data_IF_695294552639
#
_entry.id   IF_695294552639
#
_cell.length_a   1.000
_cell.length_b   1.000
_cell.length_c   1.000
_cell.angle_alpha   90.00
_cell.angle_beta   90.00
_cell.angle_gamma   90.00
#
_symmetry.space_group_name_H-M   'P 1'
#
loop_
_entity.id
_entity.type
_entity.pdbx_description
1 polymer ?
#
# COMPACT_ATOMS: atom_id res chain seq x y z
N UNK A 1 2.13 11.41 20.91
CA UNK A 1 2.20 11.40 19.64
C UNK A 1 1.32 9.84 20.02
N UNK A 2 0.51 9.22 18.80
CA UNK A 2 0.55 7.62 18.52
C UNK A 2 1.34 7.46 17.50
N UNK A 3 2.48 5.95 18.25
CA UNK A 3 3.45 5.67 17.38
C UNK A 3 3.31 4.30 17.44
N UNK A 4 3.61 3.06 16.46
CA UNK A 4 4.10 1.85 16.44
C UNK A 4 4.78 1.35 15.36
N UNK A 5 5.99 0.73 16.11
CA UNK A 5 7.29 -0.19 15.05
C UNK A 5 6.80 -1.61 14.60
N UNK A 6 6.72 -1.35 13.25
CA UNK A 6 6.45 -3.01 12.45
C UNK A 6 7.54 -3.74 12.10
N UNK A 7 7.74 -4.51 12.59
CA UNK A 7 9.22 -5.66 12.02
C UNK A 7 8.08 -6.63 11.14
N UNK A 8 8.70 -6.69 9.77
CA UNK A 8 8.79 -7.48 8.67
C UNK A 8 9.64 -7.87 7.59
N UNK A 9 9.49 -8.23 6.78
CA UNK A 9 10.52 -8.96 6.00
C UNK A 9 11.14 -7.79 4.77
N UNK A 10 12.22 -8.16 4.47
CA UNK A 10 12.57 -7.06 4.25
C UNK A 10 12.17 -7.56 2.10
N UNK A 11 11.49 -6.61 1.50
CA UNK A 11 11.75 -6.14 0.07
C UNK A 11 11.79 -4.91 -0.12
N UNK A 12 12.70 -4.76 -1.84
CA UNK A 12 12.61 -3.26 -2.23
C UNK A 12 11.29 -2.48 -2.58
N UNK A 13 10.03 -3.17 -3.10
CA UNK A 13 9.10 -2.53 -3.68
C UNK A 13 7.74 -3.21 -2.97
N UNK A 14 7.59 -4.02 -1.89
CA UNK A 14 6.63 -4.59 -1.38
C UNK A 14 4.92 -4.26 -2.37
N UNK A 15 5.03 -4.50 -3.12
CA UNK A 15 4.35 -4.90 -4.49
C UNK A 15 3.91 -6.60 -4.93
N UNK A 16 4.19 -7.31 -4.12
CA UNK A 16 4.15 -8.88 -4.73
C UNK A 16 5.73 -9.24 -4.57
N UNK A 17 5.88 -10.72 -4.68
CA UNK A 17 7.32 -11.28 -4.90
C UNK A 17 7.53 -11.08 -6.75
N UNK A 18 8.68 -10.44 -7.31
CA UNK A 18 9.20 -10.98 -8.07
C UNK A 18 10.86 -11.47 -8.53
N UNK A 19 11.23 -11.84 -9.22
CA UNK A 19 12.28 -12.91 -9.24
C UNK A 19 13.69 -11.54 -8.84
N UNK A 20 13.27 -10.32 -8.98
CA UNK A 20 14.41 -9.27 -8.73
C UNK A 20 13.81 -8.92 -7.34
N UNK A 21 13.09 -9.04 -6.81
CA UNK A 21 12.15 -8.71 -5.28
C UNK A 21 11.68 -9.55 -4.31
N UNK A 22 12.32 -10.68 -3.95
CA UNK A 22 11.87 -11.63 -3.15
C UNK A 22 11.81 -11.09 -1.70
N UNK A 23 10.95 -11.67 -0.71
CA UNK A 23 10.67 -11.59 0.72
C UNK A 23 12.12 -12.50 1.37
N UNK A 24 13.04 -11.38 2.12
CA UNK A 24 13.87 -11.78 3.24
C UNK A 24 13.46 -11.63 4.43
N UNK A 25 12.80 -12.86 5.09
CA UNK A 25 12.33 -13.05 6.58
C UNK A 25 13.50 -13.12 8.05
N UNK A 26 13.46 -12.34 8.66
CA UNK A 26 14.02 -12.32 10.03
C UNK A 26 13.83 -13.61 10.93
N UNK A 27 13.65 -15.01 10.65
CA UNK A 27 13.77 -15.49 11.64
C UNK A 27 13.27 -16.85 11.46
N UNK A 28 13.50 -17.84 11.41
CA UNK A 28 13.44 -19.24 11.75
C UNK A 28 11.32 -19.84 12.13
N UNK A 29 10.71 -18.72 11.89
CA UNK A 29 9.24 -19.16 12.12
C UNK A 29 8.73 -18.95 10.64
N UNK A 30 8.44 -19.58 10.06
CA UNK A 30 7.11 -20.22 8.46
C UNK A 30 6.23 -20.75 9.26
N UNK A 31 5.44 -19.19 9.71
CA UNK A 31 3.45 -20.10 9.78
C UNK A 31 3.60 -19.99 8.43
N UNK A 32 2.71 -21.22 8.79
CA UNK A 32 1.87 -21.65 7.30
C UNK A 32 0.78 -20.97 6.44
N UNK A 33 -0.05 -20.02 7.71
CA UNK A 33 -0.82 -19.52 6.99
C UNK A 33 -1.36 -18.36 6.45
N UNK A 34 -0.08 -17.19 6.60
CA UNK A 34 -0.30 -16.12 6.40
C UNK A 34 1.01 -15.32 5.68
N UNK A 35 1.67 -16.41 5.19
CA UNK A 35 2.81 -15.78 4.50
C UNK A 35 3.20 -14.83 3.39
N UNK A 36 3.84 -13.80 3.97
CA UNK A 36 4.20 -12.91 2.78
C UNK A 36 3.16 -12.06 2.83
N UNK A 37 2.03 -12.02 3.38
CA UNK A 37 0.81 -10.85 2.88
C UNK A 37 1.57 -8.97 3.26
N UNK A 38 2.62 -9.54 3.96
CA UNK A 38 3.41 -8.11 4.20
C UNK A 38 4.42 -7.49 2.96
N UNK A 39 4.40 -8.82 1.75
CA UNK A 39 4.86 -7.98 0.62
C UNK A 39 3.87 -7.01 -0.36
N UNK A 40 2.64 -6.91 -0.06
CA UNK A 40 1.68 -5.86 0.02
C UNK A 40 1.63 -4.40 0.60
N UNK A 41 2.50 -4.49 1.49
CA UNK A 41 2.37 -2.83 2.39
C UNK A 41 2.33 -1.85 1.63
N UNK A 42 2.96 -1.68 0.78
CA UNK A 42 3.38 -0.38 -0.70
C UNK A 42 2.26 -0.71 -1.76
N UNK A 43 1.59 -1.63 -1.63
CA UNK A 43 0.86 -1.78 -2.85
C UNK A 43 -0.69 -0.60 -2.88
N UNK A 44 -0.72 0.23 -3.88
CA UNK A 44 -1.52 0.90 -3.93
C UNK A 44 -3.03 0.45 -4.41
N UNK A 45 -4.03 0.54 -4.02
CA UNK A 45 -5.63 0.05 -4.25
C UNK A 45 -6.50 1.42 -3.81
N UNK A 46 -6.97 2.44 -4.97
CA UNK A 46 -7.96 3.23 -4.59
C UNK A 46 -7.05 4.14 -4.00
N UNK A 47 -5.92 4.65 -3.79
CA UNK A 47 -4.95 5.58 -3.18
C UNK A 47 -4.88 5.45 -1.89
N UNK A 48 -4.81 4.08 -1.50
CA UNK A 48 -4.82 3.74 0.17
C UNK A 48 -3.04 2.28 -0.18
N UNK A 49 -2.83 2.34 0.72
CA UNK A 49 -2.25 1.24 1.22
C UNK A 49 -2.85 0.65 2.94
N UNK A 50 -2.54 -0.58 2.62
CA UNK A 50 -3.01 -1.72 3.33
C UNK A 50 -1.65 -2.81 4.09
N UNK A 51 -1.51 -2.05 5.26
CA UNK A 51 -0.12 -2.84 5.97
C UNK A 51 -0.78 -3.76 6.59
N UNK A 52 0.16 -4.71 6.45
CA UNK A 52 0.20 -6.00 7.16
C UNK A 52 1.39 -6.20 8.07
N UNK A 53 1.41 -6.41 9.19
CA UNK A 53 2.18 -7.02 10.58
C UNK A 53 1.46 -8.27 11.23
N UNK A 54 2.73 -9.36 10.98
CA UNK A 54 2.15 -10.13 11.58
C UNK A 54 2.37 -10.22 13.54
N UNK A 55 0.94 -9.93 14.36
CA UNK A 55 0.71 -9.90 14.98
C UNK A 55 1.31 -11.78 15.69
N UNK A 56 1.75 -12.01 16.81
CA UNK A 56 2.16 -13.39 17.10
C UNK A 56 0.89 -14.24 18.08
N UNK A 57 0.21 -15.14 17.35
CA UNK A 57 -0.53 -16.44 17.95
C UNK A 57 0.57 -17.00 18.99
N UNK A 58 -0.27 -16.80 19.89
CA UNK A 58 0.19 -17.51 21.10
C UNK A 58 -1.14 -18.39 21.55
N UNK A 59 -0.94 -19.34 21.19
CA UNK A 59 -1.96 -20.65 21.31
C UNK A 59 -3.10 -19.99 20.70
N UNK A 60 -4.48 -20.52 20.90
CA UNK A 60 -5.87 -20.87 20.04
C UNK A 60 -6.87 -19.65 20.35
N UNK A 61 -6.01 -18.23 20.53
CA UNK A 61 -6.59 -16.73 20.33
C UNK A 61 -5.92 -16.43 19.05
N UNK A 62 -7.07 -15.55 18.27
CA UNK A 62 -6.60 -14.96 17.53
C UNK A 62 -6.10 -13.71 17.53
N UNK A 63 -4.64 -13.46 16.87
CA UNK A 63 -4.08 -12.60 16.87
C UNK A 63 -4.42 -11.01 16.78
N UNK A 64 -4.94 -11.01 18.06
CA UNK A 64 -5.33 -9.07 18.08
C UNK A 64 -3.72 -8.24 18.54
N UNK A 65 -3.82 -7.05 17.90
CA UNK A 65 -3.03 -5.74 18.05
C UNK A 65 -3.42 -5.34 19.76
N UNK A 66 -3.05 -4.96 20.11
CA UNK A 66 -2.96 -4.57 21.44
C UNK A 66 -3.03 -2.64 21.44
N UNK A 67 -4.26 -2.25 21.10
CA UNK A 67 -4.31 -0.77 20.93
C UNK A 67 -4.10 -0.11 22.27
N UNK A 68 -4.60 -0.39 23.00
CA UNK A 68 -4.07 0.70 24.44
C UNK A 68 -2.56 0.42 24.58
N UNK A 69 -1.89 -0.45 24.13
CA UNK A 69 -0.05 -0.19 24.06
C UNK A 69 0.60 1.06 23.56
N UNK A 70 -0.75 1.57 22.44
CA UNK A 70 0.02 2.58 21.62
C UNK A 70 -0.66 3.79 21.94
N UNK A 71 -1.98 4.00 22.65
CA UNK A 71 -2.90 5.18 23.37
C UNK A 71 -3.84 4.43 23.91
N UNK A 72 -4.04 5.15 25.58
CA UNK A 72 -4.86 4.47 26.00
C UNK A 72 -6.19 4.91 24.95
N UNK A 73 -6.66 5.90 24.47
CA UNK A 73 -7.81 5.77 23.82
C UNK A 73 -8.18 4.92 22.84
N UNK A 74 -7.40 3.63 23.13
CA UNK A 74 -7.37 2.85 22.23
C UNK A 74 -7.59 1.49 23.02
N UNK A 75 -8.10 1.59 24.08
CA UNK A 75 -8.71 0.61 25.59
C UNK A 75 -10.62 0.38 24.31
N UNK A 76 -10.76 -1.05 24.53
CA UNK A 76 -12.36 -1.39 24.23
C UNK A 76 -12.62 -0.62 22.75
N UNK A 77 -11.34 -0.36 21.91
CA UNK A 77 -11.55 0.13 20.56
C UNK A 77 -11.14 -1.18 19.12
N UNK A 78 -11.93 -1.21 18.55
CA UNK A 78 -11.46 -2.04 17.34
C UNK A 78 -10.43 -1.37 16.00
N UNK A 79 -10.15 -0.06 16.43
CA UNK A 79 -9.25 0.75 15.27
C UNK A 79 -8.50 2.17 15.98
N UNK A 80 -7.23 2.87 15.53
CA UNK A 80 -6.87 3.91 16.35
C UNK A 80 -6.35 4.45 15.88
N UNK A 81 -6.64 5.84 15.31
CA UNK A 81 -6.57 6.36 14.19
C UNK A 81 -5.55 7.73 14.31
N UNK A 82 -4.79 8.13 13.53
CA UNK A 82 -3.28 8.91 13.62
C UNK A 82 -2.30 8.58 14.21
N UNK A 83 -2.08 7.60 14.12
CA UNK A 83 -0.96 6.56 14.38
C UNK A 83 0.23 6.89 13.50
N UNK A 84 1.48 6.91 13.78
CA UNK A 84 2.32 7.01 13.13
C UNK A 84 3.02 5.59 13.13
N UNK A 85 2.95 4.91 11.57
CA UNK A 85 3.36 3.77 11.77
C UNK A 85 4.69 3.46 10.73
N UNK A 86 6.01 3.11 11.68
CA UNK A 86 7.09 2.88 11.64
C UNK A 86 7.72 1.47 10.66
N UNK A 87 7.83 0.95 9.58
CA UNK A 87 7.98 -0.14 9.29
C UNK A 87 9.58 -0.36 9.37
N UNK A 88 9.84 -1.41 9.80
CA UNK A 88 10.91 -1.35 10.45
C UNK A 88 11.68 -2.71 9.40
N UNK A 89 12.81 -3.15 9.09
CA UNK A 89 12.86 -4.63 8.17
C UNK A 89 14.83 -5.19 8.57
N UNK A 90 15.15 -6.01 8.66
CA UNK A 90 16.74 -6.54 8.90
C UNK A 90 17.04 -6.95 6.98
N UNK A 91 17.73 -6.03 7.03
CA UNK A 91 18.54 -6.02 5.60
C UNK A 91 19.32 -7.21 5.48
N UNK A 92 19.65 -8.46 4.12
CA UNK A 92 20.09 -9.54 4.30
C UNK A 92 21.37 -9.27 4.90
N UNK A 93 22.06 -10.19 5.16
CA UNK A 93 23.03 -10.65 6.01
C UNK A 93 23.92 -9.44 7.04
N UNK A 94 22.79 -8.02 7.04
CA UNK A 94 22.79 -7.40 8.18
C UNK A 94 23.12 -7.99 10.06
N UNK A 95 24.26 -7.56 11.07
CA UNK A 95 23.75 -8.25 11.84
C UNK A 95 23.92 -7.40 13.33
N UNK A 96 23.57 -5.89 13.35
CA UNK A 96 23.67 -4.74 14.07
C UNK A 96 21.78 -4.72 14.19
N UNK A 97 20.92 -4.71 13.63
CA UNK A 97 19.68 -4.13 13.96
C UNK A 97 18.61 -4.06 12.59
N UNK A 98 17.68 -3.35 12.78
CA UNK A 98 16.43 -3.32 11.91
C UNK A 98 16.69 -1.99 11.38
N UNK A 99 16.27 -1.66 10.03
CA UNK A 99 16.43 -0.72 9.31
C UNK A 99 15.14 -0.15 9.32
N UNK A 100 14.99 1.44 9.54
CA UNK A 100 13.43 1.82 8.74
C UNK A 100 13.66 1.35 7.43
N UNK A 101 12.21 1.04 6.66
CA UNK A 101 12.16 0.65 5.70
C UNK A 101 11.35 1.92 4.92
N UNK A 102 10.45 2.45 5.56
CA UNK A 102 9.34 3.33 5.57
C UNK A 102 8.25 3.81 6.83
N UNK A 103 7.37 4.35 6.51
CA UNK A 103 6.30 5.18 7.41
C UNK A 103 5.13 5.16 6.67
N UNK A 104 3.86 4.99 7.75
CA UNK A 104 2.73 5.46 7.13
C UNK A 104 2.37 6.59 8.09
N UNK A 105 2.10 7.88 8.02
CA UNK A 105 1.29 8.97 8.45
C UNK A 105 0.03 8.80 8.98
N UNK A 106 0.02 9.53 9.88
CA UNK A 106 -1.73 9.60 9.90
C UNK A 106 -2.80 7.50 9.80
N UNK A 107 -1.80 6.98 10.28
CA UNK A 107 -2.67 5.72 10.03
C UNK A 107 -3.88 5.53 10.68
N UNK A 108 -4.95 4.51 10.03
CA UNK A 108 -5.39 3.71 11.03
C UNK A 108 -5.01 2.30 11.19
N UNK A 109 -4.42 1.95 12.83
CA UNK A 109 -4.60 0.60 12.89
C UNK A 109 -5.89 -0.14 13.70
N UNK A 110 -6.22 -1.53 13.44
CA UNK A 110 -6.92 -2.43 13.52
C UNK A 110 -6.58 -3.33 14.39
N UNK A 111 -7.29 -3.41 15.34
CA UNK A 111 -7.15 -4.53 16.66
C UNK A 111 -7.08 -6.04 16.09
N UNK A 112 -7.89 -6.60 15.11
CA UNK A 112 -7.77 -7.40 14.13
C UNK A 112 -7.66 -7.18 13.33
N UNK A 113 -7.30 -8.10 12.24
CA UNK A 113 -7.13 -8.56 10.62
C UNK A 113 -8.31 -8.27 10.86
N UNK A 114 -7.97 -7.13 9.45
CA UNK A 114 -9.11 -6.71 8.34
C UNK A 114 -8.85 -7.51 6.63
N UNK A 115 -9.56 -8.09 6.32
CA UNK A 115 -9.82 -8.75 4.82
C UNK A 115 -10.24 -7.65 3.99
N UNK A 116 -9.88 -7.76 2.90
CA UNK A 116 -10.51 -7.42 1.71
C UNK A 116 -9.94 -8.36 0.40
N UNK A 117 -11.03 -8.29 -0.55
CA UNK A 117 -10.53 -9.23 -1.91
C UNK A 117 -9.29 -9.93 -2.45
N UNK A 118 -8.25 -8.74 -1.86
CA UNK A 118 -7.27 -8.83 -2.45
C UNK A 118 -5.76 -8.80 -1.19
N UNK A 119 -6.26 -8.53 0.10
CA UNK A 119 -5.11 -8.53 1.01
C UNK A 119 -5.80 -8.74 2.44
N UNK A 120 -5.29 -9.06 3.56
CA UNK A 120 -4.90 -9.20 4.77
C UNK A 120 -4.38 -8.05 5.59
N UNK A 121 -4.89 -7.43 6.13
CA UNK A 121 -4.42 -6.26 6.48
C UNK A 121 -4.37 -6.03 7.74
N UNK A 122 -3.73 -4.65 9.14
CA UNK A 122 -4.24 -4.48 10.24
C UNK A 122 -4.27 -3.27 10.15
N UNK A 123 -3.48 -2.65 9.37
CA UNK A 123 -3.07 -1.11 9.05
C UNK A 123 -3.47 -1.02 7.80
N UNK A 124 -4.03 0.52 7.87
CA UNK A 124 -4.51 1.15 6.35
C UNK A 124 -3.87 2.42 6.89
N UNK A 125 -3.47 3.13 5.43
CA UNK A 125 -3.33 4.93 5.08
C UNK A 125 -3.17 5.25 3.78
N UNK A 126 -3.56 6.45 3.76
CA UNK A 126 -3.60 7.09 2.54
C UNK A 126 -2.34 7.05 1.74
N UNK A 127 -2.03 6.91 0.35
CA UNK A 127 -0.92 6.93 -0.37
C UNK A 127 0.22 8.21 0.30
N UNK A 128 -0.54 9.15 -0.21
CA UNK A 128 -0.17 10.36 0.12
C UNK A 128 0.74 10.62 1.69
N UNK A 129 0.28 10.35 2.75
CA UNK A 129 1.16 10.09 3.90
C UNK A 129 1.99 8.92 4.25
N UNK A 130 2.32 7.94 3.21
CA UNK A 130 3.18 7.40 3.63
C UNK A 130 4.73 7.60 2.83
N UNK A 131 5.64 6.62 3.23
CA UNK A 131 7.10 6.97 2.04
C UNK A 131 7.28 5.81 2.32
N UNK A 132 7.77 4.97 1.11
CA UNK A 132 8.91 3.88 1.41
C UNK A 132 9.87 4.29 0.56
N UNK A 133 11.16 4.19 1.20
CA UNK A 133 12.61 4.68 1.57
C UNK A 133 13.19 3.83 0.48
N UNK A 134 14.00 4.20 -0.31
CA UNK A 134 14.93 3.67 -1.74
C UNK A 134 15.70 2.28 -0.69
N UNK A 135 15.86 1.74 -0.66
CA UNK A 135 17.10 0.64 -0.80
C UNK A 135 18.24 0.96 -0.35
N UNK A 136 18.85 1.79 -1.17
CA UNK A 136 20.24 2.76 -1.18
C UNK A 136 20.43 3.53 0.48
N UNK A 137 18.81 4.22 0.50
CA UNK A 137 19.06 5.15 1.30
C UNK A 137 18.28 4.53 2.70
N UNK A 138 18.10 3.29 2.99
CA UNK A 138 17.76 2.43 4.53
C UNK A 138 18.48 2.17 4.90
N UNK A 139 19.03 3.65 6.32
CA UNK A 139 20.41 3.96 6.52
C UNK A 139 20.20 3.90 8.23
N UNK A 140 18.87 4.46 8.43
CA UNK A 140 18.57 4.37 9.58
C UNK A 140 18.13 3.05 10.34
N UNK A 141 19.09 2.95 12.31
CA UNK A 141 18.89 1.73 12.48
C UNK A 141 17.92 1.97 13.60
N UNK A 142 17.22 0.98 14.01
CA UNK A 142 16.50 0.42 15.36
C UNK A 142 17.03 -0.82 15.47
N UNK A 143 18.25 -0.67 16.80
CA UNK A 143 18.64 -1.68 17.43
C UNK A 143 17.10 -2.62 18.26
N UNK A 144 17.83 -3.63 18.39
CA UNK A 144 17.09 -5.26 19.18
C UNK A 144 17.49 -4.38 20.70
N UNK A 145 16.13 -4.50 21.40
CA UNK A 145 16.21 -3.75 22.80
C UNK A 145 17.73 -4.76 23.55
N UNK A 146 17.83 -6.00 22.93
CA UNK A 146 19.12 -7.37 23.39
C UNK A 146 20.53 -6.58 23.84
N UNK A 147 20.51 -5.70 22.68
CA UNK A 147 21.63 -5.12 22.44
C UNK A 147 21.93 -3.37 23.35
N UNK A 148 20.88 -2.92 23.45
CA UNK A 148 20.53 -1.42 24.55
C UNK A 148 19.63 -1.11 25.28
N UNK A 149 19.16 -2.72 26.18
CA UNK A 149 18.08 -1.94 26.92
C UNK A 149 17.35 -2.62 26.82
N UNK A 150 16.20 -3.23 27.48
CA UNK A 150 14.85 -3.53 27.99
C UNK A 150 14.31 -2.25 27.56
N UNK A 151 13.08 -2.07 26.50
CA UNK A 151 12.52 -0.75 27.01
C UNK A 151 12.55 0.23 25.77
N UNK A 152 14.16 0.37 24.98
CA UNK A 152 14.71 0.95 24.33
C UNK A 152 14.70 0.58 22.84
N UNK A 153 14.56 -0.40 22.52
CA UNK A 153 14.47 -1.02 21.08
C UNK A 153 13.38 -2.60 20.75
N UNK A 154 13.61 -2.52 19.70
CA UNK A 154 12.64 -3.55 18.83
C UNK A 154 13.02 -5.31 20.12
N UNK A 155 12.30 -6.07 20.73
CA UNK A 155 12.19 -7.06 21.24
C UNK A 155 12.00 -8.13 19.91
N UNK A 156 11.29 -9.50 20.58
CA UNK A 156 11.55 -11.06 19.79
C UNK A 156 9.67 -10.67 19.15
N UNK A 157 9.08 -9.38 19.76
CA UNK A 157 7.91 -9.17 19.22
C UNK A 157 8.21 -8.73 17.73
N UNK A 158 7.11 -9.07 16.65
CA UNK A 158 6.96 -8.19 15.42
C UNK A 158 6.51 -6.51 15.90
N UNK A 159 5.66 -6.06 16.58
CA UNK A 159 5.22 -4.99 17.04
C UNK A 159 6.01 -4.54 17.96
N UNK A 160 6.46 -3.28 17.93
CA UNK A 160 7.12 -2.41 19.54
C UNK A 160 6.37 -1.39 19.69
N UNK A 161 5.97 -0.82 20.93
CA UNK A 161 5.05 0.32 21.26
C UNK A 161 5.50 1.47 21.31
N UNK A 162 6.66 1.08 21.94
CA UNK A 162 7.59 2.70 22.37
C UNK A 162 7.08 2.96 23.63
N UNK A 163 6.45 2.73 24.41
CA UNK A 163 6.10 3.32 25.37
C UNK A 163 7.40 3.59 26.79
N UNK A 164 7.29 4.92 27.64
CA UNK A 164 8.16 4.62 28.83
C UNK A 164 9.15 5.71 28.36
N UNK A 165 9.50 6.38 29.35
CA UNK A 165 10.91 7.11 29.50
C UNK A 165 11.87 6.96 28.72
N UNK A 166 11.96 5.38 28.53
CA UNK A 166 13.70 5.25 28.04
C UNK A 166 13.22 5.03 26.08
N UNK A 167 11.99 4.71 25.91
CA UNK A 167 11.69 4.99 24.55
C UNK A 167 12.18 6.64 23.60
N UNK A 168 11.90 7.52 24.82
CA UNK A 168 11.83 8.97 24.42
C UNK A 168 12.86 9.18 23.17
N UNK A 169 14.11 9.48 24.19
CA UNK A 169 15.46 10.02 22.43
C UNK A 169 15.10 9.32 21.54
N UNK A 170 14.36 7.41 21.43
CA UNK A 170 14.69 7.16 20.03
C UNK A 170 13.76 7.32 19.23
N UNK A 171 12.39 7.72 19.96
CA UNK A 171 11.47 8.38 19.24
C UNK A 171 11.36 9.75 18.72
N UNK A 172 11.98 10.77 19.55
CA UNK A 172 12.72 11.83 18.68
C UNK A 172 13.50 11.76 17.82
N UNK A 173 14.71 11.17 17.98
CA UNK A 173 15.30 10.81 16.74
C UNK A 173 14.87 10.56 15.71
N UNK A 174 13.62 9.18 15.52
CA UNK A 174 12.94 8.82 14.55
C UNK A 174 12.07 9.34 13.77
N UNK A 175 11.50 10.72 14.88
CA UNK A 175 10.17 11.79 14.38
C UNK A 175 11.55 12.46 13.38
N UNK A 176 12.26 13.44 13.84
CA UNK A 176 13.34 14.44 13.45
C UNK A 176 14.01 13.31 11.84
N UNK A 177 14.17 12.26 11.66
CA UNK A 177 14.65 11.32 10.74
C UNK A 177 13.14 11.73 9.84
N UNK A 178 12.79 11.24 10.08
CA UNK A 178 10.98 11.24 9.51
C UNK A 178 10.91 12.27 8.71
N UNK A 179 10.57 13.87 9.74
CA UNK A 179 10.38 14.90 9.27
C UNK A 179 11.58 15.51 8.36
N UNK A 180 12.61 15.29 8.85
CA UNK A 180 13.88 15.88 7.97
C UNK A 180 14.35 15.07 6.57
N UNK A 181 13.49 13.76 6.38
CA UNK A 181 13.53 12.80 5.40
C UNK A 181 12.97 13.59 3.68
N UNK A 182 13.63 14.04 2.77
CA UNK A 182 13.52 14.69 1.92
C UNK A 182 13.68 14.20 0.49
N UNK A 183 14.44 12.84 0.18
CA UNK A 183 14.81 12.05 -0.63
C UNK A 183 13.70 11.80 -1.64
N UNK A 184 13.66 11.21 -2.30
CA UNK A 184 12.66 10.86 -3.41
C UNK A 184 11.84 9.36 -2.49
N UNK A 185 10.77 9.29 -2.73
CA UNK A 185 10.37 7.45 -2.06
C UNK A 185 9.98 6.81 -3.33
N UNK A 186 10.26 5.50 -2.81
CA UNK A 186 10.40 4.76 -3.67
C UNK A 186 8.85 3.98 -4.63
N UNK A 187 8.40 4.40 -3.90
CA UNK A 187 7.07 3.81 -3.88
C UNK A 187 6.45 4.09 -5.14
N UNK A 188 6.48 5.66 -5.41
CA UNK A 188 5.98 6.64 -6.55
C UNK A 188 4.36 6.37 -6.50
N UNK A 189 3.71 6.63 -6.21
CA UNK A 189 2.07 6.06 -6.19
C UNK A 189 1.61 7.49 -7.28
N UNK A 190 0.64 6.92 -8.14
CA UNK A 190 -0.09 7.76 -9.27
C UNK A 190 -0.66 9.01 -8.76
N UNK A 191 -0.57 9.89 -9.09
CA UNK A 191 -1.42 10.98 -8.67
C UNK A 191 -2.58 11.19 -9.58
N UNK A 192 -3.38 12.12 -9.59
CA UNK A 192 -4.75 12.71 -10.28
C UNK A 192 -3.95 13.47 -11.55
N UNK A 193 -3.34 14.02 -10.92
CA UNK A 193 -2.51 14.73 -12.20
C UNK A 193 -2.40 13.53 -13.28
N UNK A 194 -1.28 12.92 -12.95
CA UNK A 194 -1.00 11.75 -14.02
C UNK A 194 -2.46 10.79 -14.71
N UNK A 195 -3.29 10.82 -13.74
CA UNK A 195 -4.58 9.61 -14.32
C UNK A 195 -5.08 10.46 -15.72
N UNK A 196 -4.79 12.00 -15.39
CA UNK A 196 -6.45 13.56 -15.89
C UNK A 196 -5.15 13.77 -17.11
N UNK A 197 -3.72 13.28 -17.33
CA UNK A 197 -2.68 13.92 -18.03
C UNK A 197 -3.21 13.57 -19.61
N UNK A 198 -2.90 14.54 -20.16
CA UNK A 198 -3.31 14.53 -22.02
C UNK A 198 -1.83 14.28 -22.60
N UNK A 199 -1.51 13.21 -22.94
CA UNK A 199 -0.04 12.51 -23.38
C UNK A 199 0.34 13.76 -24.19
N UNK A 200 1.97 14.23 -24.33
CA UNK A 200 2.58 15.01 -24.99
C UNK A 200 3.47 14.26 -26.36
N UNK A 201 3.45 13.13 -26.55
CA UNK A 201 3.33 12.25 -27.91
C UNK A 201 2.48 12.74 -28.99
N UNK A 202 3.08 12.97 -30.11
CA UNK A 202 2.30 13.04 -31.42
C UNK A 202 2.58 11.83 -32.49
N UNK A 203 1.39 12.00 -32.82
CA UNK A 203 1.03 10.73 -33.85
C UNK A 203 -0.14 11.74 -35.00
N UNK A 204 -0.09 10.84 -36.13
CA UNK A 204 -0.71 10.87 -37.73
C UNK A 204 -2.08 11.43 -37.63
N UNK A 205 -2.83 10.35 -36.38
CA UNK A 205 -4.12 10.45 -36.16
C UNK A 205 -4.77 9.69 -35.18
N UNK A 206 -5.73 10.07 -34.64
CA UNK A 206 -6.17 9.92 -33.37
C UNK A 206 -6.63 8.23 -33.08
N UNK A 207 -6.71 7.37 -34.22
CA UNK A 207 -6.65 6.20 -34.38
C UNK A 207 -5.27 5.42 -33.95
N UNK A 208 -4.16 5.84 -34.36
CA UNK A 208 -3.00 5.50 -33.91
C UNK A 208 -2.45 5.63 -32.37
N UNK A 209 -3.45 6.94 -31.70
CA UNK A 209 -3.58 6.42 -29.96
C UNK A 209 -4.42 5.28 -29.89
N UNK A 210 -5.49 5.08 -30.56
CA UNK A 210 -6.12 4.01 -30.01
C UNK A 210 -5.39 2.91 -30.19
N UNK A 211 -4.83 2.46 -30.89
CA UNK A 211 -3.65 1.15 -31.35
C UNK A 211 -2.96 0.91 -30.08
N UNK A 212 -2.05 2.24 -29.93
CA UNK A 212 -1.14 2.49 -28.91
C UNK A 212 -1.62 2.26 -27.41
N UNK A 213 -2.32 2.66 -27.53
CA UNK A 213 -3.08 2.98 -25.63
C UNK A 213 -3.22 1.20 -25.74
N UNK A 214 -4.35 0.84 -26.26
CA UNK A 214 -4.64 -0.83 -26.68
C UNK A 214 -3.42 -1.69 -26.59
N UNK A 215 -2.27 -1.23 -27.13
CA UNK A 215 -0.83 -2.32 -26.58
C UNK A 215 -0.38 -2.42 -25.48
N UNK A 216 -0.70 -0.80 -25.09
CA UNK A 216 0.07 -0.88 -24.15
C UNK A 216 -1.11 -1.09 -22.45
N UNK A 217 -2.14 -1.42 -22.59
CA UNK A 217 -3.35 -1.35 -21.80
C UNK A 217 -2.92 -2.59 -20.35
N UNK A 218 -2.42 -3.61 -20.36
CA UNK A 218 -1.50 -4.54 -19.48
C UNK A 218 -0.52 -4.33 -18.96
N UNK A 219 0.64 -3.20 -19.90
CA UNK A 219 1.80 -3.56 -20.33
C UNK A 219 2.65 -1.47 -19.46
N UNK A 220 1.52 -0.74 -19.54
CA UNK A 220 1.54 0.34 -19.16
C UNK A 220 0.35 1.13 -19.23
N UNK A 221 -0.66 0.61 -18.20
CA UNK A 221 -2.02 0.98 -18.21
C UNK A 221 -2.24 2.61 -18.44
N UNK A 222 -1.46 3.28 -17.34
CA UNK A 222 -1.31 5.23 -17.20
C UNK A 222 -1.13 5.71 -18.25
N UNK A 223 -0.24 5.19 -19.36
CA UNK A 223 0.14 5.30 -20.36
C UNK A 223 -0.55 5.62 -21.53
N UNK A 224 -1.85 4.22 -21.36
CA UNK A 224 -2.91 3.77 -22.08
C UNK A 224 -3.90 5.07 -21.91
N UNK A 225 -3.92 5.03 -20.87
CA UNK A 225 -5.01 5.87 -19.99
C UNK A 225 -4.78 7.83 -20.76
N UNK A 226 -3.46 7.87 -20.70
CA UNK A 226 -2.80 9.31 -21.47
C UNK A 226 -3.38 9.49 -22.40
N UNK A 227 -3.45 8.32 -23.75
CA UNK A 227 -3.82 8.39 -24.79
C UNK A 227 -5.39 8.32 -24.95
N UNK A 228 -5.84 8.11 -24.40
CA UNK A 228 -7.44 7.86 -24.40
C UNK A 228 -7.85 9.58 -23.99
N UNK A 229 -6.88 10.10 -23.07
CA UNK A 229 -7.12 11.43 -22.58
C UNK A 229 -7.20 12.27 -23.75
N UNK A 230 -6.05 12.00 -24.46
CA UNK A 230 -5.82 13.08 -25.92
C UNK A 230 -6.89 12.72 -26.78
N UNK A 231 -7.44 11.61 -26.55
CA UNK A 231 -8.26 11.06 -27.72
C UNK A 231 -9.80 11.89 -27.09
N UNK A 232 -10.22 11.57 -26.39
CA UNK A 232 -11.08 12.57 -25.52
C UNK A 232 -11.11 13.89 -25.77
N UNK A 233 -9.67 14.54 -25.61
CA UNK A 233 -10.00 16.35 -25.65
C UNK A 233 -9.93 16.58 -27.14
N UNK A 234 -9.69 15.78 -28.07
CA UNK A 234 -9.89 16.39 -29.57
C UNK A 234 -10.88 16.02 -30.19
N UNK A 235 -11.26 14.99 -29.84
CA UNK A 235 -12.50 14.08 -30.87
C UNK A 235 -13.55 14.28 -30.46
N UNK A 236 -13.61 14.36 -28.72
CA UNK A 236 -15.22 14.89 -28.14
C UNK A 236 -15.15 13.54 -27.13
N UNK A 237 -16.44 13.17 -26.39
CA UNK A 237 -16.69 12.12 -25.67
C UNK A 237 -17.04 10.60 -26.28
N UNK A 238 -16.61 9.70 -25.87
CA UNK A 238 -16.94 8.68 -26.90
C UNK A 238 -16.93 7.38 -25.59
N UNK A 239 -18.06 6.62 -25.97
CA UNK A 239 -18.41 5.78 -24.61
C UNK A 239 -17.29 4.37 -24.46
N UNK A 240 -17.06 4.52 -26.13
CA UNK A 240 -15.89 3.15 -26.04
C UNK A 240 -14.36 3.44 -25.52
N UNK A 241 -14.05 4.65 -25.57
CA UNK A 241 -12.96 5.19 -24.78
C UNK A 241 -13.10 5.37 -23.60
N UNK A 242 -14.33 5.63 -22.79
CA UNK A 242 -14.30 5.89 -21.47
C UNK A 242 -14.39 4.28 -20.99
N UNK A 243 -14.59 3.23 -21.98
CA UNK A 243 -14.67 2.15 -21.24
C UNK A 243 -13.37 1.75 -21.29
N UNK A 244 -12.39 1.70 -22.02
CA UNK A 244 -10.97 1.53 -22.03
C UNK A 244 -10.33 2.44 -20.99
N UNK A 245 -10.79 3.48 -20.71
CA UNK A 245 -9.91 4.04 -19.70
C UNK A 245 -10.90 3.51 -18.26
N UNK A 246 -11.83 2.96 -18.54
CA UNK A 246 -12.12 2.44 -16.96
C UNK A 246 -11.19 0.83 -17.12
N UNK A 247 -11.14 0.32 -17.97
CA UNK A 247 -10.19 -1.06 -18.05
C UNK A 247 -8.38 -0.58 -17.17
N UNK A 248 -8.21 0.59 -17.81
CA UNK A 248 -6.79 1.07 -17.74
C UNK A 248 -7.07 1.23 -16.20
N UNK A 249 -8.17 2.06 -15.40
CA UNK A 249 -8.10 2.50 -13.77
C UNK A 249 -7.97 0.73 -13.32
N UNK A 250 -8.94 -0.01 -13.81
CA UNK A 250 -9.14 -1.66 -13.49
C UNK A 250 -7.51 -1.95 -13.08
N UNK A 251 -6.96 -2.04 -14.14
CA UNK A 251 -5.32 -2.25 -14.57
C UNK A 251 -4.43 -1.79 -13.15
N UNK A 252 -4.61 -0.19 -12.94
CA UNK A 252 -3.71 0.28 -11.90
C UNK A 252 -4.38 0.33 -10.75
N UNK A 253 -5.25 -0.80 -10.45
CA UNK A 253 -6.18 -0.77 -9.16
C UNK A 253 -6.62 0.46 -8.49
N UNK A 254 -7.26 1.10 -9.20
CA UNK A 254 -8.22 2.20 -9.03
C UNK A 254 -9.61 1.86 -9.41
N UNK A 255 -10.01 0.65 -8.27
CA UNK A 255 -11.26 0.46 -8.84
C UNK A 255 -12.55 0.82 -8.67
N UNK A 256 -12.63 2.19 -7.51
CA UNK A 256 -13.66 2.93 -7.37
C UNK A 256 -13.88 3.80 -8.27
N UNK A 257 -12.58 4.51 -9.21
CA UNK A 257 -12.92 5.24 -10.18
C UNK A 257 -12.97 4.40 -11.15
N UNK A 258 -12.69 3.33 -11.59
CA UNK A 258 -13.40 2.27 -12.57
C UNK A 258 -15.03 2.19 -12.42
N UNK A 259 -15.30 1.70 -11.37
CA UNK A 259 -16.94 1.51 -11.31
C UNK A 259 -17.70 2.82 -11.50
N UNK A 260 -17.06 4.20 -10.81
CA UNK A 260 -17.64 5.38 -11.25
C UNK A 260 -17.82 5.83 -12.88
N UNK A 261 -16.69 5.25 -13.25
CA UNK A 261 -16.61 5.54 -15.19
C UNK A 261 -18.04 4.51 -15.62
N UNK A 262 -17.78 3.29 -15.38
CA UNK A 262 -18.43 2.39 -15.74
C UNK A 262 -19.78 2.50 -15.78
N UNK A 263 -20.76 3.28 -14.55
CA UNK A 263 -21.83 3.71 -13.92
C UNK A 263 -22.08 4.58 -14.91
N UNK A 264 -21.51 5.48 -14.73
CA UNK A 264 -21.72 6.79 -15.69
C UNK A 264 -21.82 6.53 -17.32
N UNK A 265 -20.75 5.56 -18.04
CA UNK A 265 -21.56 4.88 -19.46
C UNK A 265 -22.84 4.37 -19.49
N UNK A 266 -23.41 3.76 -18.18
CA UNK A 266 -24.43 3.26 -18.42
C UNK A 266 -25.54 3.96 -18.34
N UNK A 267 -25.72 5.39 -17.58
CA UNK A 267 -26.19 6.63 -17.84
C UNK A 267 -26.72 7.04 -19.14
N UNK A 268 -25.53 6.73 -19.87
CA UNK A 268 -25.47 7.39 -21.09
C UNK A 268 -26.12 6.46 -22.58
N UNK A 269 -25.42 5.24 -21.63
CA UNK A 269 -26.36 4.18 -22.66
C UNK A 269 -26.46 3.30 -21.32
N UNK A 270 -27.82 2.94 -21.38
CA UNK A 270 -27.90 1.81 -20.38
C UNK A 270 -28.27 0.50 -21.06
N UNK A 271 -27.47 0.25 -22.03
CA UNK A 271 -27.64 -1.21 -22.89
C UNK A 271 -26.70 -1.54 -23.18
N UNK A 272 -25.20 -0.99 -23.05
CA UNK A 272 -24.08 -1.23 -23.17
C UNK A 272 -23.74 -2.06 -22.18
N UNK A 273 -23.62 -3.43 -22.99
CA UNK A 273 -23.28 -4.90 -22.85
C UNK A 273 -21.99 -4.96 -21.61
N UNK A 274 -21.06 -4.29 -22.57
CA UNK A 274 -19.66 -4.85 -21.66
C UNK A 274 -19.60 -3.68 -20.82
N UNK A 275 -19.98 -2.55 -20.20
CA UNK A 275 -19.84 -1.94 -18.95
C UNK A 275 -20.90 -2.87 -17.91
N UNK A 276 -21.83 -3.09 -18.28
CA UNK A 276 -22.71 -4.26 -17.35
C UNK A 276 -21.85 -5.39 -16.98
N UNK A 277 -21.56 -6.22 -17.30
CA UNK A 277 -20.65 -7.34 -17.34
C UNK A 277 -19.55 -6.70 -16.71
N UNK A 278 -18.83 -6.01 -16.63
CA UNK A 278 -17.04 -5.09 -16.14
C UNK A 278 -17.97 -4.73 -14.85
N UNK A 279 -18.64 -4.32 -14.63
CA UNK A 279 -19.47 -4.05 -13.02
C UNK A 279 -19.71 -5.18 -11.96
N UNK A 280 -20.41 -6.26 -12.49
CA UNK A 280 -20.73 -7.39 -11.70
C UNK A 280 -19.66 -7.77 -11.88
N UNK A 281 -18.46 -8.14 -13.08
CA UNK A 281 -17.37 -8.94 -12.72
C UNK A 281 -16.35 -8.25 -11.15
N UNK A 282 -16.44 -6.47 -11.73
CA UNK A 282 -15.51 -5.74 -10.54
C UNK A 282 -16.62 -5.83 -8.87
N UNK A 283 -17.65 -6.28 -8.98
CA UNK A 283 -18.63 -6.36 -7.81
C UNK A 283 -18.19 -7.69 -6.90
N UNK A 284 -17.95 -8.86 -7.84
CA UNK A 284 -17.65 -10.13 -7.39
C UNK A 284 -16.35 -10.28 -7.46
N UNK A 285 -15.49 -9.65 -8.05
CA UNK A 285 -13.85 -8.96 -7.53
C UNK A 285 -13.69 -8.88 -6.43
N UNK A 286 -14.62 -7.94 -6.10
CA UNK A 286 -13.94 -7.30 -4.66
C UNK A 286 -15.45 -7.90 -3.41
N UNK A 287 -16.13 -8.58 -4.20
CA UNK A 287 -17.03 -9.49 -2.55
C UNK A 287 -16.38 -10.67 -2.45
N UNK A 288 -15.66 -11.47 -3.33
CA UNK A 288 -15.07 -12.66 -2.94
C UNK A 288 -14.01 -12.70 -2.30
N UNK A 289 -13.99 -12.90 -0.80
CA UNK A 289 -14.10 -14.06 0.29
C UNK A 289 -14.60 -13.45 1.87
N UNK A 290 -15.49 -13.18 1.42
CA UNK A 290 -16.90 -13.53 2.70
C UNK A 290 -17.31 -14.98 2.89
N UNK A 291 -17.40 -15.90 2.43
CA UNK A 291 -17.14 -17.10 2.55
C UNK A 291 -15.92 -18.17 2.71
#
# INVERSE_FOLDING_TARGET
MKILFCNIGWMKRYKGVTGDDNITLSGEYVDKNHKGAEQYNFLNIDGNYYGYVCTKSSGNKNSELQLEKIDDSGENKDSLEEVLVIWVAKRPNDKVGGRIIGWYKNATVYRFYKENSLLIYNIKAKVEDCVLIPPMHRTYIIYPARVIGAGKGMGKSNTWFAKGEEAEEIIENCIRYIETYSYERYDQPITEDQLTFVTKDEFNDLNSYLKEGDKLLYKNPLKSIQYWNKIIKEGGEDLNILYRKALGFINLRFYSKADKLLRYILTKDSNYKEGKKKIIELENMLRGLEN
#
